data_IF_214604985767
#
_entry.id   IF_214604985767
#
_cell.length_a   1.000
_cell.length_b   1.000
_cell.length_c   1.000
_cell.angle_alpha   90.00
_cell.angle_beta   90.00
_cell.angle_gamma   90.00
#
_symmetry.space_group_name_H-M   'P 1'
#
loop_
_entity.id
_entity.type
_entity.pdbx_description
1 polymer ?
#
# COMPACT_ATOMS: atom_id res chain seq x y z
N UNK A 1 -16.44 52.26 5.58
CA UNK A 1 -15.29 51.85 5.68
C UNK A 1 -15.81 50.54 6.49
N UNK A 2 -17.40 49.95 6.73
CA UNK A 2 -17.72 48.49 7.76
C UNK A 2 -18.44 47.60 6.40
N UNK A 3 -18.56 47.76 5.31
CA UNK A 3 -18.79 46.58 4.45
C UNK A 3 -17.54 46.26 3.43
N UNK A 4 -16.55 46.40 3.79
CA UNK A 4 -15.31 45.94 3.50
C UNK A 4 -14.83 44.71 4.36
N UNK A 5 -14.76 45.63 5.26
CA UNK A 5 -14.99 44.26 6.71
C UNK A 5 -15.42 43.26 6.71
N UNK A 6 -16.97 43.17 6.53
CA UNK A 6 -17.84 42.50 6.90
C UNK A 6 -17.56 41.45 5.93
N UNK A 7 -17.64 41.96 4.74
CA UNK A 7 -17.19 41.11 2.60
C UNK A 7 -15.68 39.72 3.59
N UNK A 8 -14.92 40.70 3.87
CA UNK A 8 -13.89 40.03 4.19
C UNK A 8 -13.88 38.85 4.83
N UNK A 9 -14.57 38.99 6.04
CA UNK A 9 -14.75 37.82 7.22
C UNK A 9 -15.66 36.97 7.00
N UNK A 10 -16.72 37.35 5.88
CA UNK A 10 -17.96 36.32 5.31
C UNK A 10 -17.17 35.15 4.33
N UNK A 11 -15.80 36.29 3.17
CA UNK A 11 -14.66 35.19 2.50
C UNK A 11 -13.93 33.87 3.42
N UNK A 12 -13.73 34.89 5.07
CA UNK A 12 -12.62 33.76 5.27
C UNK A 12 -14.10 32.51 5.92
N UNK A 13 -14.39 33.31 6.64
CA UNK A 13 -15.84 31.69 7.31
C UNK A 13 -15.64 30.87 6.25
N UNK A 14 -16.73 31.47 5.05
CA UNK A 14 -16.47 30.58 4.06
C UNK A 14 -15.46 29.67 3.50
N UNK A 15 -14.02 30.11 3.45
CA UNK A 15 -13.02 29.24 3.04
C UNK A 15 -13.03 28.26 4.12
N UNK A 16 -12.95 28.96 5.37
CA UNK A 16 -12.72 27.99 6.47
C UNK A 16 -13.65 26.76 6.67
N UNK A 17 -15.09 27.18 5.91
CA UNK A 17 -16.13 26.31 6.05
C UNK A 17 -15.95 25.22 4.95
N UNK A 18 -15.28 25.56 3.76
CA UNK A 18 -14.43 24.53 2.94
C UNK A 18 -13.72 23.74 3.28
N UNK A 19 -12.99 24.52 4.09
CA UNK A 19 -11.36 23.47 4.26
C UNK A 19 -11.95 22.26 5.13
N UNK A 20 -12.80 22.86 6.09
CA UNK A 20 -13.12 21.41 7.31
C UNK A 20 -14.53 20.58 6.59
N UNK A 21 -14.84 20.69 5.33
CA UNK A 21 -15.51 19.77 5.27
C UNK A 21 -14.70 19.00 4.60
N UNK A 22 -13.85 19.23 3.31
CA UNK A 22 -12.92 18.35 2.85
C UNK A 22 -12.06 17.51 3.86
N UNK A 23 -11.84 17.98 4.85
CA UNK A 23 -11.47 17.42 6.12
C UNK A 23 -12.37 15.95 6.44
N UNK A 24 -13.38 16.50 6.99
CA UNK A 24 -14.88 15.50 7.49
C UNK A 24 -15.35 14.95 6.45
N UNK A 25 -14.58 15.20 5.01
CA UNK A 25 -15.28 13.85 4.14
C UNK A 25 -13.82 12.85 3.65
N UNK A 26 -12.81 13.00 4.39
CA UNK A 26 -11.93 11.69 4.35
C UNK A 26 -12.31 10.91 5.23
N UNK A 27 -13.57 9.95 5.22
CA UNK A 27 -13.72 8.83 5.78
C UNK A 27 -12.86 7.96 5.15
N UNK A 28 -11.72 7.28 5.27
CA UNK A 28 -11.12 6.48 4.54
C UNK A 28 -12.34 5.38 4.64
N UNK A 29 -12.73 4.31 3.27
CA UNK A 29 -13.68 3.66 3.58
C UNK A 29 -12.51 2.56 3.06
N UNK A 30 -12.26 1.77 4.29
CA UNK A 30 -11.91 0.46 4.17
C UNK A 30 -12.74 -0.88 3.74
N UNK A 31 -13.83 -0.39 2.97
CA UNK A 31 -14.75 -1.39 1.88
C UNK A 31 -14.09 -0.82 0.79
N UNK A 32 -13.45 -2.03 0.29
CA UNK A 32 -13.21 -1.63 -1.34
C UNK A 32 -14.12 -2.37 -2.06
N UNK A 33 -14.86 -2.15 -3.26
CA UNK A 33 -15.70 -2.89 -4.21
C UNK A 33 -15.03 -3.05 -5.31
N UNK A 34 -15.12 -4.03 -6.34
CA UNK A 34 -14.79 -4.33 -7.51
C UNK A 34 -14.75 -5.22 -8.56
N UNK A 35 -15.38 -4.93 -9.72
CA UNK A 35 -15.48 -5.65 -10.38
C UNK A 35 -14.21 -6.37 -11.24
N UNK A 36 -12.98 -5.91 -11.15
CA UNK A 36 -11.65 -6.26 -11.62
C UNK A 36 -11.36 -7.55 -11.01
N UNK A 37 -10.60 -8.50 -11.59
CA UNK A 37 -9.86 -9.71 -10.91
C UNK A 37 -8.61 -9.39 -9.97
N UNK A 38 -9.11 -10.04 -9.04
CA UNK A 38 -8.74 -10.04 -7.46
C UNK A 38 -7.46 -11.00 -7.60
N UNK A 39 -6.30 -11.22 -7.59
CA UNK A 39 -5.36 -11.78 -7.08
C UNK A 39 -4.99 -11.62 -5.15
N UNK A 40 -4.92 -12.77 -5.15
CA UNK A 40 -4.56 -12.79 -3.05
C UNK A 40 -3.13 -14.16 -3.09
N UNK A 41 -1.99 -12.97 -2.43
CA UNK A 41 -0.78 -14.09 -2.00
C UNK A 41 -1.25 -13.84 -0.93
N UNK A 42 -0.34 -15.06 -0.01
CA UNK A 42 -0.17 -15.42 1.27
C UNK A 42 1.31 -15.28 1.52
N UNK A 43 1.59 -16.36 2.48
CA UNK A 43 2.65 -16.06 3.38
C UNK A 43 4.43 -15.40 2.09
N UNK A 44 4.99 -14.49 2.24
CA UNK A 44 6.42 -14.32 1.84
C UNK A 44 7.47 -14.93 2.48
N UNK A 45 7.50 -14.72 3.36
CA UNK A 45 8.72 -14.36 4.48
C UNK A 45 10.33 -14.41 4.09
N UNK A 46 10.29 -13.07 3.33
CA UNK A 46 11.31 -12.71 2.66
C UNK A 46 12.23 -13.76 1.31
N UNK A 47 11.20 -14.89 1.21
CA UNK A 47 11.75 -15.33 0.31
C UNK A 47 11.45 -14.40 -1.35
N UNK A 48 12.21 -13.96 -1.44
CA UNK A 48 12.04 -12.94 -2.69
C UNK A 48 12.39 -13.68 -3.90
N UNK A 49 12.80 -14.30 -4.46
CA UNK A 49 12.77 -15.51 -5.69
C UNK A 49 11.78 -16.07 -5.65
N UNK A 50 11.21 -16.91 -4.55
CA UNK A 50 9.76 -17.30 -4.72
C UNK A 50 9.04 -16.55 -4.88
N UNK A 51 8.98 -15.34 -4.42
CA UNK A 51 7.56 -14.69 -4.56
C UNK A 51 8.15 -14.10 -6.16
N UNK A 52 9.11 -13.35 -6.82
CA UNK A 52 9.36 -12.84 -7.65
C UNK A 52 8.84 -14.08 -9.06
N UNK A 53 9.69 -15.27 -8.58
CA UNK A 53 8.92 -16.19 -10.02
C UNK A 53 7.69 -15.92 -9.73
N UNK A 54 6.32 -16.01 -8.62
CA UNK A 54 5.31 -16.51 -8.63
C UNK A 54 4.23 -15.39 -9.02
N UNK A 55 4.49 -14.24 -8.98
CA UNK A 55 4.03 -13.08 -9.26
C UNK A 55 4.39 -12.90 -10.87
N UNK A 56 5.58 -13.28 -11.33
CA UNK A 56 5.76 -13.12 -12.89
C UNK A 56 4.86 -14.12 -13.76
N UNK A 57 4.98 -15.74 -12.78
CA UNK A 57 4.04 -16.52 -13.41
C UNK A 57 2.41 -16.20 -13.65
N UNK A 58 1.78 -15.13 -12.31
CA UNK A 58 0.72 -14.93 -12.69
C UNK A 58 0.18 -13.76 -13.72
N UNK A 59 1.47 -13.41 -14.14
CA UNK A 59 1.24 -12.26 -15.12
C UNK A 59 1.17 -11.33 -14.17
N UNK A 60 1.47 -10.91 -13.11
CA UNK A 60 1.74 -9.56 -12.41
C UNK A 60 2.74 -8.34 -13.05
N UNK A 61 3.82 -9.25 -13.12
CA UNK A 61 4.63 -8.40 -13.92
C UNK A 61 5.37 -9.20 -14.80
N UNK A 62 6.29 -8.17 -15.49
CA UNK A 62 7.43 -8.44 -16.68
C UNK A 62 8.57 -9.13 -16.40
N UNK A 63 9.34 -8.94 -16.88
CA UNK A 63 11.20 -9.63 -16.96
C UNK A 63 11.47 -8.52 -16.66
N UNK A 64 11.57 -7.36 -16.57
CA UNK A 64 12.03 -6.10 -16.48
C UNK A 64 11.10 -5.62 -14.57
N UNK A 65 10.79 -6.60 -13.98
CA UNK A 65 9.47 -6.39 -13.10
C UNK A 65 8.71 -5.27 -13.02
N UNK A 66 8.23 -4.91 -13.99
CA UNK A 66 6.84 -3.74 -14.41
C UNK A 66 5.70 -4.29 -14.23
N UNK A 67 5.06 -3.90 -13.87
CA UNK A 67 3.23 -3.98 -13.52
C UNK A 67 2.71 -4.26 -15.14
N UNK A 68 2.37 -5.56 -15.24
CA UNK A 68 1.58 -5.48 -16.77
C UNK A 68 0.52 -6.10 -16.38
N UNK A 69 -0.13 -6.20 -15.04
CA UNK A 69 -1.75 -6.77 -14.93
C UNK A 69 -2.89 -6.10 -15.13
N UNK A 70 -2.31 -4.43 -15.67
CA UNK A 70 -3.49 -3.36 -15.65
C UNK A 70 -4.01 -2.81 -14.57
N UNK A 71 -5.72 -3.29 -14.88
CA UNK A 71 -6.74 -2.70 -13.57
C UNK A 71 -6.85 -4.04 -12.30
N UNK A 72 -5.83 -4.95 -12.57
CA UNK A 72 -5.97 -6.15 -11.24
C UNK A 72 -5.89 -5.63 -9.92
N UNK A 73 -6.39 -6.23 -9.05
CA UNK A 73 -5.96 -5.98 -7.76
C UNK A 73 -5.48 -6.77 -7.02
N UNK A 74 -4.11 -6.16 -6.45
CA UNK A 74 -3.05 -7.54 -5.91
C UNK A 74 -3.46 -7.03 -4.77
N UNK A 75 -3.72 -8.55 -3.89
CA UNK A 75 -3.86 -8.45 -2.52
C UNK A 75 -2.79 -9.39 -1.53
N UNK A 76 -2.05 -8.90 -0.89
CA UNK A 76 -0.84 -9.64 0.15
C UNK A 76 -2.02 -9.46 1.59
N UNK A 77 -1.75 -10.88 2.25
CA UNK A 77 -2.24 -10.83 3.48
C UNK A 77 -1.61 -11.17 4.65
N UNK A 78 -0.38 -10.26 4.40
CA UNK A 78 0.69 -10.07 5.25
C UNK A 78 1.46 -11.22 5.20
N UNK A 79 2.41 -11.38 6.38
CA UNK A 79 3.52 -12.33 6.75
C UNK A 79 4.56 -11.97 5.40
N UNK A 80 5.17 -11.17 4.90
CA UNK A 80 6.40 -10.59 3.90
C UNK A 80 7.48 -10.53 4.72
N UNK A 81 7.64 -10.68 6.01
CA UNK A 81 8.64 -10.21 6.36
C UNK A 81 9.39 -11.68 7.39
N UNK A 82 10.65 -11.65 7.64
CA UNK A 82 10.92 -12.80 8.45
C UNK A 82 11.22 -14.10 7.93
N UNK A 83 11.96 -14.74 8.57
CA UNK A 83 12.52 -16.27 8.20
C UNK A 83 13.81 -15.81 7.09
N UNK A 84 13.22 -15.58 5.80
CA UNK A 84 14.07 -15.76 4.52
C UNK A 84 15.12 -14.39 4.69
N UNK A 85 15.89 -14.38 3.89
CA UNK A 85 16.99 -13.49 4.16
C UNK A 85 16.73 -12.20 3.37
N UNK A 86 15.81 -12.09 2.69
CA UNK A 86 15.76 -10.92 1.38
C UNK A 86 14.16 -10.18 1.89
N UNK A 87 13.83 -9.92 2.90
CA UNK A 87 12.86 -9.25 3.39
C UNK A 87 12.30 -7.55 2.54
N UNK A 88 13.45 -7.01 2.79
CA UNK A 88 13.35 -5.84 2.63
C UNK A 88 13.13 -5.39 0.74
N UNK A 89 13.86 -6.57 -0.27
CA UNK A 89 13.90 -6.91 -1.38
C UNK A 89 11.94 -6.97 -1.98
N UNK A 90 11.84 -8.01 -1.13
CA UNK A 90 9.87 -8.28 -1.58
C UNK A 90 9.32 -6.62 -0.79
N UNK A 91 9.46 -5.84 0.42
CA UNK A 91 8.90 -4.84 0.39
C UNK A 91 8.86 -4.06 -0.69
N UNK A 92 10.51 -3.61 -1.27
CA UNK A 92 10.80 -2.63 -2.11
C UNK A 92 10.26 -2.95 -3.77
N UNK A 93 9.60 -4.25 -3.84
CA UNK A 93 9.06 -4.76 -4.64
C UNK A 93 7.40 -4.64 -5.07
N UNK A 94 7.04 -4.66 -3.66
CA UNK A 94 5.52 -4.31 -3.47
C UNK A 94 5.03 -2.29 -3.77
N UNK A 95 6.09 -1.88 -2.95
CA UNK A 95 6.05 -0.54 -2.88
C UNK A 95 6.55 -0.29 -4.33
N UNK A 96 6.68 -1.07 -5.07
CA UNK A 96 7.31 -0.62 -6.75
C UNK A 96 6.11 -0.79 -7.62
N UNK A 97 5.67 -2.06 -7.45
CA UNK A 97 4.09 -2.32 -8.38
C UNK A 97 3.24 -2.06 -7.55
N UNK A 98 2.69 -0.95 -6.37
CA UNK A 98 1.86 0.01 -5.78
C UNK A 98 1.77 1.09 -6.59
N UNK A 99 2.96 1.69 -7.01
CA UNK A 99 3.26 2.76 -7.98
C UNK A 99 2.73 2.66 -9.16
N UNK A 100 3.21 1.57 -9.90
CA UNK A 100 2.95 1.15 -11.10
C UNK A 100 1.56 1.04 -11.74
N UNK A 101 0.60 0.13 -10.17
CA UNK A 101 -0.67 -0.49 -10.57
C UNK A 101 -1.46 1.14 -10.38
N UNK A 102 -1.10 1.40 -9.71
CA UNK A 102 -2.37 2.70 -10.12
C UNK A 102 -1.66 3.63 -10.82
N UNK A 103 -1.22 3.44 -11.51
CA UNK A 103 -0.77 4.12 -13.02
C UNK A 103 -1.79 3.65 -13.82
N UNK A 104 -1.84 2.16 -13.82
CA UNK A 104 -2.11 1.08 -15.18
C UNK A 104 -3.82 1.33 -14.39
N UNK A 105 -4.21 1.93 -13.54
CA UNK A 105 -5.97 1.24 -12.80
C UNK A 105 -6.22 0.30 -11.99
N UNK A 106 -5.49 0.10 -11.64
CA UNK A 106 -5.21 -1.52 -10.68
C UNK A 106 -4.18 -0.93 -9.55
N UNK A 107 -4.72 -1.64 -8.41
CA UNK A 107 -4.06 -1.55 -6.75
C UNK A 107 -3.38 -2.68 -6.78
N UNK A 108 -2.89 -2.50 -5.29
CA UNK A 108 -2.06 -3.42 -4.87
C UNK A 108 -1.98 -3.08 -2.99
N UNK A 109 -2.64 -4.06 -2.28
CA UNK A 109 -3.08 -4.19 -0.76
C UNK A 109 -2.23 -4.70 -0.24
N UNK A 110 -2.13 -4.42 1.00
CA UNK A 110 -0.75 -5.08 2.11
C UNK A 110 -2.14 -4.77 3.09
N UNK A 111 -2.22 -6.22 3.62
CA UNK A 111 -2.52 -6.35 5.44
C UNK A 111 -1.71 -6.75 5.70
N UNK A 112 -1.36 -6.14 7.04
CA UNK A 112 -0.73 -6.88 8.14
C UNK A 112 -0.74 -7.99 8.81
N UNK A 113 0.54 -9.25 8.09
CA UNK A 113 0.11 -10.28 9.13
C UNK A 113 0.45 -10.22 10.73
N UNK A 114 1.16 -11.42 11.07
CA UNK A 114 1.14 -11.32 12.91
C UNK A 114 3.13 -10.58 12.61
N UNK A 115 3.97 -11.54 11.73
CA UNK A 115 5.50 -11.12 11.79
C UNK A 115 5.43 -9.78 11.44
N UNK A 116 4.93 -8.92 10.69
CA UNK A 116 5.10 -7.40 10.71
C UNK A 116 4.29 -6.50 12.00
N UNK A 117 3.25 -7.62 12.62
CA UNK A 117 2.81 -6.95 14.04
C UNK A 117 3.94 -7.12 15.23
N UNK A 118 4.67 -8.65 15.33
CA UNK A 118 6.00 -8.63 15.86
C UNK A 118 6.88 -7.81 15.47
N UNK A 119 7.26 -7.50 14.48
CA UNK A 119 8.26 -6.44 14.26
C UNK A 119 7.91 -5.09 14.88
N UNK A 120 6.90 -4.65 14.53
CA UNK A 120 6.22 -3.64 15.22
C UNK A 120 6.57 -3.28 16.59
N UNK A 121 6.44 -4.29 17.52
CA UNK A 121 6.58 -4.80 19.01
C UNK A 121 7.81 -4.92 19.07
N UNK A 122 9.11 -5.01 18.35
CA UNK A 122 10.32 -5.77 18.50
C UNK A 122 10.42 -6.74 19.21
N UNK A 123 9.45 -7.75 18.41
CA UNK A 123 9.68 -8.87 19.11
C UNK A 123 10.21 -10.07 17.88
N UNK A 124 11.82 -9.95 17.42
CA UNK A 124 12.45 -10.16 16.69
C UNK A 124 12.95 -11.46 16.65
N UNK A 125 12.74 -12.48 17.11
CA UNK A 125 13.14 -13.70 16.90
C UNK A 125 13.33 -14.58 15.25
N UNK A 126 12.52 -14.13 14.78
CA UNK A 126 12.54 -14.89 13.26
C UNK A 126 12.82 -13.91 12.65
N UNK A 127 13.70 -12.71 12.46
CA UNK A 127 14.63 -11.74 11.99
C UNK A 127 15.86 -12.08 11.86
N UNK A 128 16.12 -12.97 10.27
CA UNK A 128 17.52 -13.42 10.19
C UNK A 128 18.98 -12.72 10.25
N UNK A 129 19.42 -13.20 10.74
CA UNK A 129 20.79 -12.38 11.52
C UNK A 129 21.36 -11.15 10.05
N UNK A 130 21.19 -11.56 9.31
CA UNK A 130 21.20 -10.72 7.54
C UNK A 130 20.79 -9.60 7.76
N UNK A 131 19.57 -9.48 8.43
CA UNK A 131 18.67 -8.35 8.05
C UNK A 131 18.92 -7.21 9.27
N UNK A 132 19.96 -7.71 10.27
CA UNK A 132 20.20 -6.70 11.40
C UNK A 132 21.64 -6.01 10.87
N UNK A 133 21.41 -4.95 10.49
CA UNK A 133 22.30 -3.66 10.19
C UNK A 133 21.99 -2.27 10.34
#
# INVERSE_FOLDING_TARGET
MNAYRTLLATALLLLAFLSLQKVLASEESYVLSTTEKIIVVGDIHGDYQGFETLIRSAGIIDDELNWQAGSTQLVSIGDLLDRGPDSRKVMDLFMRMEKQAKLAGGAVHLVLGNHEQMNLIRELSYVPSNEYK
#
